data_IF_040828278717
#
_entry.id   IF_040828278717
#
_cell.length_a   1.000
_cell.length_b   1.000
_cell.length_c   1.000
_cell.angle_alpha   90.00
_cell.angle_beta   90.00
_cell.angle_gamma   90.00
#
_symmetry.space_group_name_H-M   'P 1'
#
loop_
_entity.id
_entity.type
_entity.pdbx_description
1 polymer ?
#
# COMPACT_ATOMS: atom_id res chain seq x y z
N UNK A 1 -0.64 11.33 -2.19
CA UNK A 1 -0.98 10.04 -2.20
C UNK A 1 0.39 10.09 -3.56
N UNK A 2 0.82 8.82 -2.97
CA UNK A 2 1.87 8.07 -3.99
C UNK A 2 0.92 6.84 -4.65
N UNK A 3 0.91 7.08 -5.93
CA UNK A 3 0.70 6.17 -6.28
C UNK A 3 1.68 4.66 -7.00
N UNK A 4 1.23 3.77 -6.92
CA UNK A 4 2.67 2.43 -7.01
C UNK A 4 2.25 1.49 -7.03
N UNK A 5 2.96 0.12 -7.24
CA UNK A 5 2.80 -1.13 -7.01
C UNK A 5 2.82 -1.67 -5.60
N UNK A 6 2.02 -2.80 -5.58
CA UNK A 6 1.82 -3.94 -4.45
C UNK A 6 2.41 -5.01 -4.39
N UNK A 7 2.66 -5.95 -3.76
CA UNK A 7 2.52 -7.19 -3.93
C UNK A 7 1.89 -7.93 -4.04
N UNK A 8 1.87 -9.29 -4.74
CA UNK A 8 0.49 -10.39 -5.09
C UNK A 8 0.94 -11.50 -4.13
N UNK A 9 0.74 -11.65 -2.92
CA UNK A 9 0.70 -12.72 -2.19
C UNK A 9 0.51 -14.13 -2.41
N UNK A 10 -0.45 -13.88 -3.45
CA UNK A 10 -1.19 -15.22 -3.85
C UNK A 10 0.04 -15.90 -4.82
N UNK A 11 1.29 -15.58 -4.69
CA UNK A 11 1.99 -15.87 -5.67
C UNK A 11 2.49 -17.53 -5.26
N UNK A 12 2.51 -18.25 -6.17
CA UNK A 12 3.08 -19.83 -5.41
C UNK A 12 4.02 -19.22 -5.07
N UNK A 13 4.50 -20.10 -3.69
CA UNK A 13 5.72 -20.08 -2.66
C UNK A 13 5.85 -19.15 -1.78
N UNK A 14 4.59 -17.86 -1.97
CA UNK A 14 5.04 -16.82 -0.68
C UNK A 14 3.89 -16.80 0.50
N UNK A 15 3.67 -18.10 0.95
CA UNK A 15 2.46 -18.32 1.57
C UNK A 15 3.33 -17.85 3.30
N UNK A 16 2.78 -17.35 4.32
CA UNK A 16 3.49 -16.94 5.59
C UNK A 16 4.17 -15.91 5.95
N UNK A 17 3.52 -14.68 4.28
CA UNK A 17 4.05 -13.47 4.59
C UNK A 17 3.02 -12.67 5.39
N UNK A 18 3.62 -11.28 6.05
CA UNK A 18 3.44 -10.19 6.13
C UNK A 18 1.71 -9.68 5.88
N UNK A 19 1.53 -10.14 4.82
CA UNK A 19 0.21 -9.34 3.70
C UNK A 19 -0.42 -10.63 2.96
N UNK A 20 -1.64 -10.43 2.41
CA UNK A 20 -2.85 -11.60 2.19
C UNK A 20 -3.17 -10.98 0.69
N UNK A 21 -2.38 -9.70 0.50
CA UNK A 21 -2.48 -8.79 -0.80
C UNK A 21 -2.76 -9.73 -1.98
N UNK A 22 -3.77 -9.73 -3.13
CA UNK A 22 -4.21 -10.67 -4.00
C UNK A 22 -3.88 -9.81 -5.12
N UNK A 23 -3.85 -10.71 -6.49
CA UNK A 23 -4.55 -10.19 -7.59
C UNK A 23 -5.99 -10.19 -7.40
N UNK A 24 -7.02 -9.04 -8.29
CA UNK A 24 -8.33 -8.86 -8.40
C UNK A 24 -8.59 -8.76 -6.53
N UNK A 25 -7.68 -8.68 -6.01
CA UNK A 25 -8.56 -8.14 -4.72
C UNK A 25 -9.44 -6.63 -4.47
N UNK A 26 -8.91 -6.10 -5.54
CA UNK A 26 -9.06 -4.20 -5.53
C UNK A 26 -7.97 -3.48 -5.35
N UNK A 27 -8.11 -2.07 -4.76
CA UNK A 27 -6.74 -1.77 -4.87
C UNK A 27 -5.96 -1.77 -3.42
N UNK A 28 -4.89 -1.97 -3.41
CA UNK A 28 -3.57 -1.91 -2.66
C UNK A 28 -3.18 -0.64 -1.98
N UNK A 29 -3.72 -0.55 -0.37
CA UNK A 29 -3.29 0.55 0.45
C UNK A 29 -1.91 -0.11 1.77
N UNK A 30 -0.84 0.76 1.22
CA UNK A 30 0.37 0.40 2.07
C UNK A 30 0.63 1.07 3.52
N UNK A 31 -0.10 -0.06 4.55
CA UNK A 31 0.26 0.90 5.51
C UNK A 31 1.69 0.98 5.79
N UNK A 32 2.92 0.48 5.51
CA UNK A 32 3.90 0.83 5.78
C UNK A 32 5.24 -0.22 5.11
N UNK A 33 6.43 0.63 4.33
CA UNK A 33 7.06 0.01 3.75
C UNK A 33 8.30 0.02 4.59
N UNK A 34 9.97 -0.27 4.24
CA UNK A 34 10.79 -0.22 4.57
C UNK A 34 11.07 1.05 4.52
N UNK A 35 10.88 2.12 3.63
CA UNK A 35 11.05 3.49 4.01
C UNK A 35 9.88 4.52 4.25
N UNK A 36 8.80 4.12 4.55
CA UNK A 36 7.56 5.10 4.91
C UNK A 36 6.73 4.23 5.67
N UNK A 37 6.11 5.26 6.85
CA UNK A 37 4.65 4.38 7.41
C UNK A 37 3.77 5.80 6.77
N UNK A 38 2.49 4.98 6.28
CA UNK A 38 1.00 6.08 5.96
C UNK A 38 0.71 6.09 7.21
N UNK A 39 0.27 7.90 6.79
CA UNK A 39 -0.42 9.05 7.49
C UNK A 39 -1.57 8.46 8.65
N UNK A 40 -1.49 8.79 9.60
CA UNK A 40 -3.47 7.94 9.63
C UNK A 40 -4.29 8.45 9.80
N UNK A 41 -4.28 9.94 9.07
CA UNK A 41 -5.32 10.97 8.90
C UNK A 41 -5.96 10.46 7.19
N UNK A 42 -4.76 10.33 6.13
CA UNK A 42 -5.00 9.54 4.94
C UNK A 42 -5.39 8.36 4.75
N UNK A 43 -5.15 7.26 5.74
CA UNK A 43 -5.70 5.81 5.38
C UNK A 43 -7.24 5.49 6.22
N UNK A 44 -7.79 6.75 7.43
CA UNK A 44 -8.66 7.47 7.63
C UNK A 44 -9.90 7.18 5.94
N UNK A 45 -9.04 8.32 5.59
CA UNK A 45 -9.91 9.32 4.81
C UNK A 45 -10.31 8.05 3.51
N UNK A 46 -9.14 7.35 3.16
CA UNK A 46 -9.15 6.05 1.76
C UNK A 46 -10.35 4.97 2.62
N UNK A 47 -10.66 4.49 4.05
CA UNK A 47 -11.44 4.01 4.50
C UNK A 47 -12.71 4.31 4.35
N UNK A 48 -12.83 5.83 4.53
CA UNK A 48 -14.31 6.39 4.41
C UNK A 48 -14.58 6.38 3.37
N UNK A 49 -13.68 6.98 1.99
CA UNK A 49 -14.05 6.58 0.66
C UNK A 49 -14.36 5.50 0.05
N UNK A 50 -13.46 4.56 0.34
CA UNK A 50 -13.70 3.12 -0.18
C UNK A 50 -15.19 2.91 0.16
N UNK A 51 -15.52 2.91 1.70
CA UNK A 51 -16.72 2.32 2.08
C UNK A 51 -18.27 3.20 1.66
N UNK A 52 -18.03 4.23 1.03
CA UNK A 52 -18.94 5.27 0.38
C UNK A 52 -18.93 4.56 -0.92
N UNK A 53 -17.83 4.56 -1.89
CA UNK A 53 -18.07 3.65 -3.24
C UNK A 53 -18.46 1.98 -2.97
N UNK A 54 -18.60 1.37 -2.10
CA UNK A 54 -18.56 0.19 -1.96
C UNK A 54 -17.50 -0.55 -2.16
N UNK A 55 -15.83 0.08 -2.66
CA UNK A 55 -14.52 -0.33 -3.03
C UNK A 55 -13.79 -1.54 -2.19
N UNK A 56 -13.92 -2.74 -2.37
CA UNK A 56 -12.99 -3.48 -1.56
C UNK A 56 -11.70 -3.21 -1.68
N UNK A 57 -10.99 -2.66 -0.89
CA UNK A 57 -9.41 -2.30 -0.41
C UNK A 57 -8.48 -3.02 0.45
N UNK A 58 -7.46 -3.68 -0.19
CA UNK A 58 -6.47 -4.93 0.23
C UNK A 58 -5.46 -3.57 1.38
N UNK A 59 -5.08 -4.22 2.44
CA UNK A 59 -4.08 -3.26 3.50
C UNK A 59 -2.84 -4.44 3.29
N UNK A 60 -1.48 -3.18 3.27
CA UNK A 60 -0.62 -4.11 2.82
C UNK A 60 0.70 -3.35 4.04
N UNK A 61 1.52 -4.60 4.30
CA UNK A 61 2.31 -4.24 5.36
C UNK A 61 4.19 -4.71 4.18
N UNK A 62 4.31 -4.61 3.84
CA UNK A 62 5.79 -4.79 2.74
C UNK A 62 7.03 -4.64 3.70
N UNK A 63 7.78 -5.39 4.66
CA UNK A 63 9.09 -4.80 5.47
C UNK A 63 10.23 -4.84 4.31
N UNK A 64 10.11 -5.54 3.39
CA UNK A 64 11.29 -4.78 2.52
C UNK A 64 10.67 -4.01 0.93
N UNK A 65 11.75 -3.24 0.54
CA UNK A 65 11.66 -2.29 -0.56
C UNK A 65 10.96 -1.34 0.03
N UNK A 66 10.59 -0.43 -1.20
CA UNK A 66 10.29 1.00 -0.70
C UNK A 66 9.17 1.91 -2.02
N UNK A 67 8.45 2.49 -1.39
CA UNK A 67 7.20 2.93 -2.68
C UNK A 67 7.90 4.62 -2.77
N UNK A 68 7.17 5.25 -4.01
CA UNK A 68 7.61 7.01 -3.73
C UNK A 68 7.23 7.44 -2.95
N UNK A 69 6.00 6.78 -1.33
CA UNK A 69 6.14 7.84 -0.32
C UNK A 69 6.98 7.65 0.44
N UNK A 70 8.37 6.82 -0.01
CA UNK A 70 10.06 7.28 1.01
C UNK A 70 10.00 8.77 0.49
N UNK A 71 10.18 8.80 -0.72
CA UNK A 71 11.38 10.62 -0.84
C UNK A 71 10.25 11.10 -0.28
N UNK A 72 8.52 11.19 -0.59
CA UNK A 72 7.32 12.36 -0.74
C UNK A 72 7.25 12.47 0.58
N UNK A 73 7.48 11.56 2.00
CA UNK A 73 7.02 12.20 3.23
C UNK A 73 8.22 12.94 4.14
N UNK A 74 9.23 13.01 3.48
CA UNK A 74 10.49 13.64 4.28
C UNK A 74 10.76 14.80 3.51
N UNK A 75 9.99 14.98 2.18
CA UNK A 75 10.11 16.06 1.07
C UNK A 75 10.03 17.47 2.19
N UNK A 76 10.73 18.80 2.31
CA UNK A 76 10.19 20.33 2.45
C UNK A 76 10.36 19.45 4.10
N UNK A 77 9.43 20.01 4.72
CA UNK A 77 9.06 20.24 6.22
C UNK A 77 8.32 18.56 6.97
N UNK A 78 8.09 17.56 5.83
CA UNK A 78 7.73 16.71 6.26
C UNK A 78 6.03 16.61 5.56
N UNK A 79 5.48 15.55 4.38
CA UNK A 79 4.51 16.21 3.99
C UNK A 79 3.25 14.65 4.32
N UNK A 80 1.88 14.69 4.63
CA UNK A 80 1.06 13.83 5.18
C UNK A 80 1.16 12.81 3.75
N UNK A 81 1.51 11.87 3.80
CA UNK A 81 1.73 10.59 2.66
C UNK A 81 1.49 9.43 2.65
N UNK A 82 0.65 8.40 1.44
CA UNK A 82 0.44 7.17 1.96
C UNK A 82 0.64 6.51 0.59
N UNK A 83 0.70 5.28 0.25
CA UNK A 83 0.87 4.52 -1.03
C UNK A 83 -0.04 4.09 -1.28
N UNK A 84 -0.90 4.14 -2.27
CA UNK A 84 -2.00 3.20 -3.29
C UNK A 84 -1.61 3.11 -4.28
N UNK A 85 -2.28 1.29 -4.97
CA UNK A 85 -1.88 0.85 -5.95
C UNK A 85 -2.43 -0.26 -6.29
N UNK A 86 -2.02 -0.79 -7.35
CA UNK A 86 -2.24 -2.38 -7.91
C UNK A 86 -2.00 -3.33 -7.18
N UNK A 87 -1.90 -4.68 -7.00
CA UNK A 87 -1.43 -5.88 -6.84
C UNK A 87 -0.55 -6.28 -8.00
N UNK A 88 0.52 -6.87 -8.07
CA UNK A 88 1.29 -7.49 -9.49
C UNK A 88 2.08 -8.62 -8.75
N UNK A 89 2.98 -9.11 -9.96
CA UNK A 89 3.56 -10.16 -9.70
C UNK A 89 4.98 -9.91 -10.72
N UNK A 90 5.89 -10.62 -9.79
CA UNK A 90 7.25 -10.06 -10.78
C UNK A 90 8.28 -8.81 -10.67
N UNK A 91 7.54 -8.48 -9.70
CA UNK A 91 7.89 -6.73 -9.66
C UNK A 91 9.44 -6.52 -9.49
N UNK A 92 10.01 -6.21 -10.19
CA UNK A 92 12.04 -6.28 -10.40
C UNK A 92 12.01 -6.48 -9.10
#
# INVERSE_FOLDING_TARGET
IAVDVGIAYDTPGMSGQTSDSKLGGGPVVMRMDATSIAHQGLRKHIKDVAKEHNIEVQWDTTPGGGTDAGSIHVANEGIPTMTIGVTLRYMH
#
